data_IF_648316758578
#
_entry.id   IF_648316758578
#
_cell.length_a   1.000
_cell.length_b   1.000
_cell.length_c   1.000
_cell.angle_alpha   90.00
_cell.angle_beta   90.00
_cell.angle_gamma   90.00
#
_symmetry.space_group_name_H-M   'P 1'
#
loop_
_entity.id
_entity.type
_entity.pdbx_description
1 polymer ?
#
# COMPACT_ATOMS: atom_id res chain seq x y z
N UNK A 1 22.37 20.74 2.34
CA UNK A 1 21.28 19.78 2.31
C UNK A 1 19.76 20.40 1.38
N UNK A 2 19.39 19.50 1.02
CA UNK A 2 18.30 19.90 -0.23
C UNK A 2 16.77 19.86 1.35
N UNK A 3 15.68 20.92 0.80
CA UNK A 3 14.60 21.57 1.84
C UNK A 3 14.12 20.33 0.57
N UNK A 4 13.10 19.38 0.91
CA UNK A 4 11.84 18.54 0.43
C UNK A 4 10.75 18.48 1.40
N UNK A 5 9.51 18.82 0.57
CA UNK A 5 8.31 18.45 1.48
C UNK A 5 7.66 17.54 0.80
N UNK A 6 7.55 16.39 1.73
CA UNK A 6 7.07 14.94 2.07
C UNK A 6 4.99 15.35 2.39
N UNK A 7 4.34 14.56 1.34
CA UNK A 7 3.24 14.82 1.39
C UNK A 7 2.33 12.93 1.93
N UNK A 8 2.16 13.03 2.75
CA UNK A 8 1.43 11.91 3.15
C UNK A 8 -0.05 11.83 3.43
N UNK A 9 -1.11 10.73 3.63
CA UNK A 9 -2.71 10.59 3.73
C UNK A 9 -2.43 10.09 5.62
N UNK A 10 -1.23 9.29 6.41
CA UNK A 10 -1.74 9.09 7.48
C UNK A 10 -2.55 9.71 8.52
N UNK A 11 -3.49 9.30 8.81
CA UNK A 11 -4.39 9.68 9.83
C UNK A 11 -4.00 10.02 11.39
N UNK A 12 -3.39 8.64 11.60
CA UNK A 12 -2.67 8.66 12.94
C UNK A 12 -1.78 7.44 13.14
N UNK A 13 -0.42 8.36 13.43
CA UNK A 13 0.58 7.16 13.15
C UNK A 13 0.46 5.84 14.17
N UNK A 14 -0.10 5.52 15.21
CA UNK A 14 -0.86 4.67 16.08
C UNK A 14 -1.77 3.73 15.49
N UNK A 15 -2.20 3.77 14.31
CA UNK A 15 -3.25 3.02 13.66
C UNK A 15 -2.92 2.26 12.42
N UNK A 16 -1.88 2.48 11.90
CA UNK A 16 -0.97 2.22 10.91
C UNK A 16 -0.46 0.69 10.90
N UNK A 17 -0.61 -0.15 10.33
CA UNK A 17 0.30 -1.32 10.26
C UNK A 17 1.55 -0.86 10.22
N UNK A 18 3.13 -1.23 11.11
CA UNK A 18 4.05 -0.64 11.28
C UNK A 18 4.65 -0.42 9.70
N UNK A 19 4.31 -1.61 9.17
CA UNK A 19 5.44 -1.35 8.15
C UNK A 19 4.99 -0.38 6.32
N UNK A 20 2.90 -0.08 6.77
CA UNK A 20 3.02 0.90 5.93
C UNK A 20 3.14 2.48 6.44
N UNK A 21 3.45 2.83 7.56
CA UNK A 21 3.74 4.06 8.29
C UNK A 21 5.50 3.92 7.86
N UNK A 22 5.94 2.88 8.09
CA UNK A 22 7.33 2.84 7.49
C UNK A 22 8.00 3.47 6.17
N UNK A 23 7.64 2.60 5.41
CA UNK A 23 6.72 3.24 3.86
C UNK A 23 6.44 4.76 3.56
N UNK A 24 5.49 4.88 4.18
CA UNK A 24 5.09 6.16 3.85
C UNK A 24 6.40 7.44 4.68
N UNK A 25 6.98 7.44 5.76
CA UNK A 25 8.06 8.07 6.09
C UNK A 25 9.31 7.54 6.02
N UNK A 26 9.37 6.88 5.36
CA UNK A 26 11.03 6.26 4.93
C UNK A 26 12.07 7.66 4.80
N UNK A 27 11.85 8.22 4.06
CA UNK A 27 12.74 9.68 3.42
C UNK A 27 12.94 10.39 4.74
N UNK A 28 12.15 10.62 5.72
CA UNK A 28 12.22 11.94 6.42
C UNK A 28 13.01 11.16 7.73
N UNK A 29 12.99 9.59 7.58
CA UNK A 29 13.57 9.05 8.74
C UNK A 29 14.83 8.16 8.60
N UNK A 30 14.76 8.08 7.38
CA UNK A 30 16.08 7.13 6.93
C UNK A 30 17.61 8.20 6.32
N UNK A 31 16.86 9.27 5.77
CA UNK A 31 17.78 10.08 5.20
C UNK A 31 18.29 11.35 6.10
N UNK A 32 18.95 11.42 6.99
CA UNK A 32 19.28 12.67 7.79
C UNK A 32 20.15 13.10 7.27
N UNK A 33 20.50 13.80 5.64
CA UNK A 33 21.57 14.15 5.44
C UNK A 33 20.28 15.57 4.96
N UNK A 34 19.44 15.48 4.47
CA UNK A 34 18.50 16.05 3.97
C UNK A 34 17.58 16.85 5.26
N UNK A 35 16.38 18.47 4.73
CA UNK A 35 15.77 18.60 5.77
C UNK A 35 14.48 18.19 5.00
N UNK A 36 13.52 17.33 5.82
CA UNK A 36 12.05 17.32 5.52
C UNK A 36 10.82 17.68 6.37
N UNK A 37 10.23 18.30 5.79
CA UNK A 37 8.65 19.13 5.93
C UNK A 37 7.66 17.93 5.81
N UNK A 38 7.64 17.45 6.32
CA UNK A 38 6.19 16.31 6.69
C UNK A 38 4.67 16.67 7.06
N UNK A 39 4.12 16.69 5.84
CA UNK A 39 2.76 17.04 6.36
C UNK A 39 1.68 15.78 5.96
N UNK A 40 0.97 16.12 6.54
CA UNK A 40 -0.36 15.21 6.40
C UNK A 40 -1.59 16.08 5.87
N UNK A 41 -1.97 15.33 4.83
CA UNK A 41 -2.73 15.93 3.69
C UNK A 41 -4.46 15.61 4.58
N UNK A 42 -4.89 15.01 5.64
CA UNK A 42 -5.53 15.04 6.80
C UNK A 42 -6.05 16.59 7.34
N UNK A 43 -5.15 17.33 7.14
CA UNK A 43 -5.04 18.58 8.03
C UNK A 43 -4.62 19.43 6.89
N UNK A 44 -5.28 20.71 7.42
CA UNK A 44 -5.27 21.88 6.17
C UNK A 44 -3.68 22.27 5.39
N UNK A 45 -3.52 22.60 4.29
CA UNK A 45 -2.09 22.54 4.38
C UNK A 45 -1.85 24.49 4.70
N UNK A 46 -1.12 25.07 5.95
CA UNK A 46 -0.90 26.21 6.00
C UNK A 46 -0.22 27.18 4.35
N UNK A 47 -0.71 28.20 4.56
CA UNK A 47 -0.08 29.42 3.58
C UNK A 47 1.41 29.52 3.21
N UNK A 48 2.13 29.95 5.05
CA UNK A 48 3.65 29.30 4.95
C UNK A 48 4.22 28.40 4.36
N UNK A 49 3.38 27.02 3.75
CA UNK A 49 3.99 25.84 3.07
C UNK A 49 3.77 26.24 1.25
N UNK A 50 2.92 26.47 1.36
CA UNK A 50 2.59 27.17 -0.08
C UNK A 50 3.27 27.89 -1.01
N UNK A 51 4.05 29.11 -0.08
CA UNK A 51 5.17 29.91 -0.13
C UNK A 51 6.59 29.61 -0.31
N UNK A 52 6.59 28.51 0.47
CA UNK A 52 7.91 28.07 0.55
C UNK A 52 8.42 27.43 -0.66
N UNK A 53 10.15 27.71 -1.04
CA UNK A 53 10.39 26.85 -1.79
C UNK A 53 11.25 25.74 -1.35
N UNK A 54 10.71 24.69 -2.21
CA UNK A 54 11.27 23.28 -1.88
C UNK A 54 11.99 23.02 -2.79
N UNK A 55 13.08 21.90 -2.83
CA UNK A 55 13.76 21.69 -3.74
C UNK A 55 13.41 20.32 -4.74
N UNK A 56 12.44 19.50 -4.03
CA UNK A 56 11.62 18.55 -4.52
C UNK A 56 10.41 18.45 -3.24
N UNK A 57 9.43 17.75 -4.16
CA UNK A 57 8.02 17.29 -3.24
C UNK A 57 8.00 15.89 -3.43
N UNK A 58 7.71 15.15 -2.54
CA UNK A 58 7.56 14.05 -2.76
C UNK A 58 6.24 13.28 -2.03
N UNK A 59 5.12 12.99 -2.87
CA UNK A 59 3.88 12.30 -2.58
C UNK A 59 3.72 11.38 -2.50
N UNK A 60 3.44 10.54 -1.49
CA UNK A 60 3.33 9.24 -0.67
C UNK A 60 2.09 8.59 -1.21
N UNK A 61 1.98 6.90 -1.26
CA UNK A 61 0.83 6.60 -1.58
C UNK A 61 -0.49 6.89 -0.71
N UNK A 62 -0.46 6.89 0.54
CA UNK A 62 -1.54 7.67 1.09
C UNK A 62 -1.78 8.67 1.26
N UNK A 63 -1.69 9.81 0.09
CA UNK A 63 -1.65 11.19 -0.32
C UNK A 63 -2.13 11.04 -1.38
N UNK A 64 -1.69 10.07 -2.54
CA UNK A 64 -2.56 9.91 -3.87
C UNK A 64 -3.72 9.45 -3.20
N UNK A 65 -4.38 8.26 -2.37
CA UNK A 65 -5.36 8.07 -1.90
C UNK A 65 -6.50 9.38 -1.50
N UNK A 66 -6.06 10.06 -0.88
CA UNK A 66 -6.46 11.70 -0.78
C UNK A 66 -7.10 11.97 -1.93
N UNK A 67 -6.08 12.18 -2.90
CA UNK A 67 -6.37 12.78 -3.93
C UNK A 67 -7.86 11.95 -4.83
N UNK A 68 -7.95 10.77 -4.68
CA UNK A 68 -8.56 9.69 -5.72
C UNK A 68 -10.07 10.04 -4.70
N UNK A 69 -9.62 10.25 -3.52
CA UNK A 69 -11.35 10.04 -2.65
C UNK A 69 -12.15 11.32 -2.61
N UNK A 70 -11.17 12.72 -2.76
CA UNK A 70 -11.79 13.96 -2.47
C UNK A 70 -12.38 14.66 -4.12
N UNK A 71 -11.18 13.63 -5.03
CA UNK A 71 -11.26 14.13 -6.53
C UNK A 71 -10.59 16.00 -6.68
N UNK A 72 -10.85 16.01 -7.90
CA UNK A 72 -9.81 16.71 -8.53
C UNK A 72 -10.25 18.63 -8.36
N UNK A 73 -11.72 18.52 -7.78
CA UNK A 73 -11.99 19.61 -7.49
C UNK A 73 -12.79 20.11 -6.00
N UNK A 74 -12.91 21.28 -6.02
CA UNK A 74 -13.09 21.46 -4.50
C UNK A 74 -12.41 22.11 -3.61
N UNK A 75 -12.11 22.59 -2.47
CA UNK A 75 -11.47 23.49 -1.56
C UNK A 75 -10.55 22.35 -0.86
N UNK A 76 -10.24 21.20 -1.02
CA UNK A 76 -9.39 20.02 -0.58
C UNK A 76 -8.12 20.05 -1.41
N UNK A 77 -8.56 20.31 -2.79
CA UNK A 77 -7.41 20.26 -3.70
C UNK A 77 -6.80 21.40 -3.98
N UNK A 78 -7.39 22.84 -3.60
CA UNK A 78 -7.19 24.05 -4.04
C UNK A 78 -5.86 24.53 -3.19
N UNK A 79 -6.11 23.43 -1.77
CA UNK A 79 -4.68 24.45 -1.15
C UNK A 79 -3.25 23.64 -1.53
N UNK A 80 -3.68 22.76 -2.64
CA UNK A 80 -2.50 22.59 -3.41
C UNK A 80 -2.03 22.44 -4.66
N UNK A 81 -3.04 23.67 -5.31
CA UNK A 81 -2.74 24.44 -6.68
C UNK A 81 -1.21 24.67 -7.25
N UNK A 82 -0.32 25.59 -6.05
CA UNK A 82 0.64 25.83 -5.89
C UNK A 82 1.07 24.61 -6.49
N UNK A 83 1.25 23.23 -6.32
CA UNK A 83 2.21 22.31 -6.77
C UNK A 83 2.24 22.70 -8.35
N UNK A 84 1.23 23.08 -9.06
CA UNK A 84 1.07 23.21 -10.69
C UNK A 84 2.06 24.48 -11.50
N UNK A 85 2.28 25.46 -10.23
CA UNK A 85 3.60 26.22 -10.70
C UNK A 85 4.58 26.42 -10.00
N UNK A 86 4.89 25.04 -9.11
CA UNK A 86 5.80 25.26 -8.07
C UNK A 86 6.96 24.14 -9.21
N UNK A 87 8.23 24.80 -9.74
CA UNK A 87 9.73 24.59 -10.10
C UNK A 87 10.18 23.50 -9.43
N UNK A 88 9.84 23.06 -7.93
CA UNK A 88 10.51 21.74 -7.26
C UNK A 88 10.15 20.28 -7.91
N UNK A 89 11.61 19.47 -8.29
CA UNK A 89 11.07 18.50 -8.63
C UNK A 89 9.80 17.17 -8.11
N UNK A 90 8.76 17.12 -8.68
CA UNK A 90 7.60 16.47 -7.91
C UNK A 90 7.72 14.61 -8.65
N UNK A 91 8.07 14.19 -7.20
CA UNK A 91 7.98 13.10 -6.78
C UNK A 91 6.51 12.47 -6.63
N UNK A 92 6.13 11.04 -6.97
CA UNK A 92 5.17 10.21 -6.62
C UNK A 92 5.81 9.21 -6.86
N UNK A 93 4.81 8.45 -5.37
CA UNK A 93 5.45 7.18 -5.39
C UNK A 93 3.36 6.53 -4.78
N UNK A 94 3.27 5.50 -5.88
CA UNK A 94 1.49 5.24 -6.11
C UNK A 94 1.22 4.02 -5.72
N UNK A 95 0.50 3.15 -5.41
CA UNK A 95 -0.51 1.80 -4.87
C UNK A 95 -1.41 2.11 -5.32
N UNK A 96 -1.68 0.86 -5.90
CA UNK A 96 -3.48 0.55 -6.44
C UNK A 96 -3.80 1.51 -7.59
N UNK A 97 -2.65 1.33 -8.49
CA UNK A 97 -3.09 2.63 -9.52
C UNK A 97 -3.95 2.35 -10.83
N UNK A 98 -4.75 0.97 -10.46
CA UNK A 98 -5.74 0.23 -10.76
C UNK A 98 -7.25 0.95 -10.69
N UNK A 99 -7.12 1.70 -9.20
CA UNK A 99 -8.12 2.35 -8.49
C UNK A 99 -8.40 3.68 -8.70
N UNK A 100 -9.42 3.99 -9.48
CA UNK A 100 -9.74 5.36 -10.12
C UNK A 100 -8.45 5.93 -10.81
N UNK A 101 -7.95 5.15 -11.93
CA UNK A 101 -6.79 5.00 -12.92
C UNK A 101 -7.12 6.30 -13.48
N UNK A 102 -7.91 6.82 -14.37
CA UNK A 102 -8.53 8.05 -14.83
C UNK A 102 -8.42 9.15 -13.92
N UNK A 103 -8.61 9.46 -12.55
CA UNK A 103 -8.33 10.71 -11.64
C UNK A 103 -6.99 11.06 -11.57
N UNK A 104 -6.04 9.69 -11.03
CA UNK A 104 -5.04 9.39 -10.79
C UNK A 104 -3.43 9.62 -11.98
N UNK A 105 -3.86 9.29 -13.43
CA UNK A 105 -3.34 9.96 -14.70
C UNK A 105 -3.92 11.73 -14.55
N UNK A 106 -4.79 11.79 -14.36
CA UNK A 106 -5.25 13.18 -14.46
C UNK A 106 -4.43 14.21 -13.70
N UNK A 107 -4.56 14.21 -12.21
CA UNK A 107 -3.76 14.43 -11.17
C UNK A 107 -2.20 14.50 -11.82
N UNK A 108 -1.76 13.69 -12.27
CA UNK A 108 -0.53 13.56 -12.54
C UNK A 108 0.17 14.69 -13.24
N UNK A 109 -1.01 14.45 -14.37
CA UNK A 109 -0.44 15.43 -15.79
C UNK A 109 -0.93 16.92 -15.27
N UNK A 110 -1.88 17.34 -14.72
CA UNK A 110 -2.75 18.90 -14.44
C UNK A 110 -1.53 19.09 -13.41
N UNK A 111 -0.88 18.55 -12.47
CA UNK A 111 0.04 18.86 -11.32
C UNK A 111 1.44 18.76 -11.98
N UNK A 112 1.63 18.44 -13.28
CA UNK A 112 3.31 18.52 -13.79
C UNK A 112 3.85 17.15 -13.08
N UNK A 113 3.69 16.37 -12.43
CA UNK A 113 4.48 14.95 -11.80
C UNK A 113 5.99 14.76 -12.38
N UNK A 114 6.73 14.95 -12.73
CA UNK A 114 8.43 14.51 -13.21
C UNK A 114 8.56 13.25 -12.53
N UNK A 115 8.24 12.55 -12.35
CA UNK A 115 8.15 10.72 -11.58
C UNK A 115 7.26 10.12 -10.68
N UNK A 116 7.03 9.31 -11.24
CA UNK A 116 6.45 8.21 -10.88
C UNK A 116 6.73 6.89 -10.46
N UNK A 117 6.63 6.59 -9.27
CA UNK A 117 7.08 5.18 -8.98
C UNK A 117 5.67 4.64 -9.10
N UNK A 118 5.41 3.71 -9.65
CA UNK A 118 4.53 2.64 -9.54
C UNK A 118 4.61 1.13 -9.41
N UNK A 119 3.73 0.75 -8.75
CA UNK A 119 3.79 -0.74 -7.81
C UNK A 119 3.27 -1.65 -9.49
N UNK A 120 2.82 -0.96 -10.28
CA UNK A 120 2.09 -1.85 -11.22
C UNK A 120 2.99 -1.89 -12.14
N UNK A 121 2.93 -3.71 -12.53
CA UNK A 121 3.65 -3.91 -13.69
C UNK A 121 4.06 -2.93 -14.96
N UNK A 122 5.61 -2.71 -15.60
CA UNK A 122 5.58 -1.97 -16.66
C UNK A 122 4.58 -1.82 -17.59
N UNK A 123 4.37 -3.25 -18.21
CA UNK A 123 3.31 -3.75 -19.33
C UNK A 123 2.23 -3.12 -19.34
N UNK A 124 1.31 -2.68 -18.53
CA UNK A 124 0.04 -1.61 -17.56
C UNK A 124 0.23 -0.30 -17.60
N UNK A 125 1.09 0.43 -17.68
CA UNK A 125 1.62 1.36 -17.65
C UNK A 125 0.50 2.73 -18.91
N UNK A 126 1.19 1.71 -19.80
CA UNK A 126 -0.14 2.44 -21.16
C UNK A 126 -1.12 2.69 -20.67
N UNK A 127 -1.94 1.55 -20.01
CA UNK A 127 -3.34 1.84 -19.76
C UNK A 127 -3.56 2.47 -18.67
N UNK A 128 -3.18 2.57 -17.74
CA UNK A 128 -3.05 3.24 -15.98
C UNK A 128 -2.83 4.81 -16.57
N UNK A 129 -1.74 4.80 -17.12
CA UNK A 129 -1.26 6.48 -17.72
C UNK A 129 -1.04 6.92 -18.91
N UNK A 130 -1.84 7.00 -19.57
CA UNK A 130 -1.63 7.12 -20.96
C UNK A 130 -1.58 8.88 -20.98
N UNK A 131 -1.80 10.09 -20.57
CA UNK A 131 -1.83 11.16 -20.51
C UNK A 131 0.01 11.50 -19.78
N UNK A 132 -0.18 11.19 -18.81
CA UNK A 132 1.21 11.08 -18.29
C UNK A 132 2.54 10.37 -19.18
N UNK A 133 2.50 9.62 -19.68
CA UNK A 133 3.43 8.93 -20.81
C UNK A 133 3.38 10.21 -22.08
N UNK A 134 2.28 10.70 -22.13
CA UNK A 134 2.34 11.77 -23.50
C UNK A 134 3.17 12.78 -23.20
N UNK A 135 3.12 13.46 -21.79
CA UNK A 135 4.09 14.09 -21.13
C UNK A 135 5.75 13.87 -20.89
N UNK A 136 5.81 12.63 -21.49
CA UNK A 136 7.43 12.18 -21.14
C UNK A 136 7.52 12.34 -19.50
N UNK A 137 6.83 12.46 -18.76
CA UNK A 137 6.79 11.83 -17.53
C UNK A 137 8.25 10.59 -17.39
N UNK A 138 8.89 10.83 -16.12
CA UNK A 138 9.48 9.32 -16.01
C UNK A 138 8.70 8.30 -14.89
N UNK A 139 8.30 6.77 -15.73
CA UNK A 139 7.70 6.50 -14.92
C UNK A 139 8.88 5.22 -14.38
N UNK A 140 9.10 4.70 -13.37
CA UNK A 140 9.49 3.91 -12.66
C UNK A 140 8.82 2.49 -11.76
N UNK A 141 9.36 1.48 -11.80
CA UNK A 141 8.77 0.74 -11.07
C UNK A 141 8.92 0.94 -9.66
N UNK A 142 7.91 0.80 -8.81
CA UNK A 142 7.62 0.69 -7.25
C UNK A 142 6.89 -0.09 -6.55
N UNK A 143 7.83 -0.13 -4.96
CA UNK A 143 7.21 -1.55 -4.66
C UNK A 143 6.29 -0.88 -3.50
N UNK A 144 5.52 -1.96 -2.50
CA UNK A 144 4.71 -1.31 -1.70
C UNK A 144 5.61 -1.61 -0.07
N UNK A 145 6.95 -2.30 -0.07
CA UNK A 145 7.70 -2.56 0.85
C UNK A 145 9.21 -1.84 0.39
N UNK A 146 10.39 -2.12 1.28
CA UNK A 146 11.67 -1.38 1.33
C UNK A 146 12.53 -2.30 2.14
N UNK A 147 14.00 -2.51 1.89
CA UNK A 147 14.86 -2.68 2.83
C UNK A 147 14.93 -1.65 3.37
N UNK A 148 14.43 -1.62 4.46
CA UNK A 148 14.83 -0.31 5.07
C UNK A 148 15.82 -0.76 6.63
N UNK A 149 15.84 -0.11 7.59
CA UNK A 149 16.75 -0.48 8.57
C UNK A 149 15.41 -1.07 9.57
N UNK A 150 13.90 -0.54 9.38
CA UNK A 150 13.03 -1.20 10.30
C UNK A 150 12.92 -2.61 9.84
N UNK A 151 12.68 -3.16 8.57
CA UNK A 151 12.99 -4.21 8.24
C UNK A 151 13.38 -5.06 8.14
N UNK A 152 14.85 -4.47 8.13
CA UNK A 152 16.12 -5.68 8.39
C UNK A 152 15.94 -6.35 9.75
N UNK A 153 15.22 -5.29 11.10
CA UNK A 153 15.26 -6.04 11.99
C UNK A 153 13.85 -6.93 12.23
N UNK A 154 13.30 -7.44 11.56
CA UNK A 154 12.46 -8.33 11.30
C UNK A 154 13.03 -9.52 11.71
N UNK A 155 14.30 -9.89 11.24
CA UNK A 155 14.83 -10.76 11.69
C UNK A 155 14.69 -11.45 12.76
N UNK A 156 14.75 -10.62 13.94
CA UNK A 156 14.52 -10.67 15.07
C UNK A 156 13.32 -11.51 15.66
N UNK A 157 12.44 -11.27 14.88
CA UNK A 157 11.16 -12.32 15.29
C UNK A 157 10.87 -13.52 14.63
N UNK A 158 12.44 -14.02 14.41
CA UNK A 158 12.81 -15.62 13.89
C UNK A 158 12.86 -16.43 14.77
N UNK A 159 11.96 -17.48 15.16
CA UNK A 159 12.56 -18.59 15.91
C UNK A 159 13.08 -20.39 14.98
N UNK A 160 13.54 -20.99 15.97
CA UNK A 160 13.93 -21.97 15.68
C UNK A 160 12.47 -23.04 14.86
N UNK A 161 12.48 -23.72 13.61
CA UNK A 161 11.55 -24.67 13.01
C UNK A 161 10.55 -25.43 14.63
N UNK A 162 11.51 -25.96 15.65
CA UNK A 162 10.62 -26.63 16.53
C UNK A 162 10.12 -25.65 17.48
N UNK A 163 10.48 -24.41 17.61
CA UNK A 163 9.80 -23.50 18.33
C UNK A 163 8.18 -22.74 18.21
N UNK A 164 7.99 -22.77 16.60
CA UNK A 164 7.07 -22.39 16.29
C UNK A 164 5.86 -23.16 16.40
N UNK A 165 5.47 -22.44 17.06
CA UNK A 165 3.76 -22.99 17.81
C UNK A 165 2.65 -23.89 16.63
N UNK A 166 2.46 -22.77 15.04
CA UNK A 166 1.26 -23.52 14.39
C UNK A 166 2.12 -23.88 13.00
N UNK A 167 1.38 -24.84 12.32
CA UNK A 167 1.97 -25.14 11.49
C UNK A 167 1.75 -24.44 9.86
N UNK A 168 0.63 -24.05 9.99
CA UNK A 168 -0.05 -22.73 8.92
C UNK A 168 -0.95 -21.12 9.35
N UNK A 169 -0.71 -20.50 9.06
CA UNK A 169 -0.99 -19.63 9.12
C UNK A 169 -2.33 -18.33 8.16
N UNK A 170 -2.98 -17.67 8.37
CA UNK A 170 -3.24 -16.61 7.48
C UNK A 170 -4.09 -15.88 8.43
N UNK A 171 -4.08 -14.64 7.69
CA UNK A 171 -4.68 -13.32 8.14
C UNK A 171 -5.32 -12.75 6.85
N UNK A 172 -6.27 -12.20 6.53
CA UNK A 172 -6.58 -10.85 5.35
C UNK A 172 -8.15 -10.65 5.93
N UNK A 173 -8.33 -9.73 5.07
CA UNK A 173 -9.56 -9.17 5.42
C UNK A 173 -10.16 -9.50 3.99
N UNK A 174 -11.83 -10.35 4.47
CA UNK A 174 -12.67 -10.34 3.30
C UNK A 174 -13.16 -9.54 2.86
N UNK A 175 -13.18 -8.90 2.18
CA UNK A 175 -14.28 -7.99 0.98
C UNK A 175 -15.27 -8.93 0.69
N UNK A 176 -16.66 -8.57 1.27
CA UNK A 176 -17.89 -9.12 0.80
C UNK A 176 -18.19 -8.76 -0.92
N UNK A 177 -18.56 -9.97 -1.71
CA UNK A 177 -18.34 -9.68 -3.09
C UNK A 177 -17.71 -9.10 -3.45
N UNK A 178 -16.38 -9.17 -3.45
CA UNK A 178 -14.82 -8.92 -3.70
C UNK A 178 -15.51 -8.69 -5.42
N UNK A 179 -15.11 -7.19 -6.25
CA UNK A 179 -15.64 -7.39 -7.36
C UNK A 179 -14.35 -7.61 -8.51
N UNK A 180 -14.03 -8.34 -7.60
CA UNK A 180 -12.13 -8.82 -8.72
C UNK A 180 -11.63 -10.23 -8.23
N UNK A 181 -11.33 -11.12 -9.25
CA UNK A 181 -10.46 -12.32 -8.64
C UNK A 181 -9.43 -12.25 -7.70
N UNK A 182 -8.41 -11.21 -7.35
CA UNK A 182 -7.72 -11.30 -6.73
C UNK A 182 -7.93 -10.82 -5.31
N UNK A 183 -9.14 -9.78 -5.27
CA UNK A 183 -9.58 -9.73 -4.15
C UNK A 183 -10.23 -11.04 -3.30
N UNK A 184 -10.69 -11.82 -4.04
CA UNK A 184 -11.73 -12.52 -4.24
C UNK A 184 -10.98 -13.78 -3.64
N UNK A 185 -9.88 -14.38 -4.05
CA UNK A 185 -8.97 -15.37 -3.83
C UNK A 185 -8.85 -15.07 -2.32
N UNK A 186 -7.93 -13.71 -1.80
CA UNK A 186 -7.43 -13.69 -1.02
C UNK A 186 -8.41 -13.48 0.58
N UNK A 187 -9.61 -13.20 -0.03
CA UNK A 187 -10.53 -13.50 1.24
C UNK A 187 -11.29 -15.03 1.61
N UNK A 188 -11.01 -15.90 -0.28
CA UNK A 188 -11.32 -17.12 0.23
C UNK A 188 -10.25 -18.01 0.67
N UNK A 189 -9.68 -17.82 0.73
CA UNK A 189 -7.91 -18.81 -0.13
C UNK A 189 -7.70 -19.84 1.76
N UNK A 190 -8.29 -19.02 2.44
CA UNK A 190 -8.00 -19.69 4.51
C UNK A 190 -9.05 -20.37 4.27
N UNK A 191 -10.28 -20.46 3.95
CA UNK A 191 -11.18 -21.44 3.99
C UNK A 191 -11.42 -22.62 3.08
N UNK A 192 -11.01 -22.35 2.09
CA UNK A 192 -10.75 -23.53 1.17
C UNK A 192 -9.04 -24.39 1.59
N UNK A 193 -8.35 -23.56 2.56
CA UNK A 193 -7.32 -24.87 3.12
C UNK A 193 -7.91 -25.46 4.14
N UNK A 194 -8.18 -24.34 5.63
CA UNK A 194 -9.14 -25.59 5.88
C UNK A 194 -9.98 -26.79 5.46
N UNK A 195 -10.47 -26.48 4.81
CA UNK A 195 -11.70 -27.40 4.14
C UNK A 195 -11.39 -28.67 3.03
N UNK A 196 -10.01 -28.22 2.67
CA UNK A 196 -8.82 -28.99 1.69
C UNK A 196 -8.21 -30.01 3.15
N UNK A 197 -8.00 -29.28 4.47
CA UNK A 197 -6.79 -30.27 5.46
C UNK A 197 -8.04 -31.16 6.33
N UNK A 198 -9.29 -30.40 6.40
CA UNK A 198 -10.33 -31.19 7.37
C UNK A 198 -10.46 -32.42 7.40
N UNK A 199 -10.24 -32.74 8.62
CA UNK A 199 -10.44 -34.75 8.42
C UNK A 199 -9.78 -35.43 7.42
N UNK A 200 -8.10 -34.42 6.92
CA UNK A 200 -7.81 -35.46 6.19
C UNK A 200 -6.46 -35.33 6.90
N UNK A 201 -5.68 -34.23 7.05
CA UNK A 201 -4.31 -34.35 8.01
C UNK A 201 -4.71 -33.08 9.65
N UNK A 202 -3.33 -34.03 10.42
CA UNK A 202 -3.54 -32.94 11.74
C UNK A 202 -2.82 -32.06 11.33
N UNK A 203 -3.05 -30.73 11.04
CA UNK A 203 -2.68 -29.30 11.23
C UNK A 203 -2.97 -28.32 11.71
N UNK A 204 -1.96 -27.97 13.01
CA UNK A 204 -2.49 -26.66 13.88
C UNK A 204 -2.10 -25.56 12.81
N UNK A 205 -3.16 -24.72 12.76
CA UNK A 205 -3.37 -23.77 12.28
C UNK A 205 -3.90 -22.86 12.89
N UNK A 206 -4.28 -21.25 12.84
CA UNK A 206 -4.24 -19.86 12.69
C UNK A 206 -4.73 -19.31 11.84
N UNK A 207 -6.32 -19.48 11.28
CA UNK A 207 -6.43 -18.42 10.17
C UNK A 207 -8.25 -17.99 10.29
N UNK A 208 -8.11 -17.02 10.00
CA UNK A 208 -9.03 -15.59 10.19
C UNK A 208 -9.09 -14.77 8.46
N UNK A 209 -10.47 -14.53 8.09
CA UNK A 209 -10.85 -13.50 7.47
C UNK A 209 -11.82 -12.52 8.69
N UNK A 210 -12.04 -12.89 9.43
CA UNK A 210 -12.99 -12.42 10.29
C UNK A 210 -11.89 -10.35 10.52
N UNK A 211 -13.12 -9.33 10.16
CA UNK A 211 -11.92 -8.08 10.72
C UNK A 211 -11.58 -7.70 12.13
N UNK A 212 -12.56 -8.20 13.18
CA UNK A 212 -11.82 -8.75 14.92
C UNK A 212 -11.04 -9.39 14.85
N UNK A 213 -10.26 -10.11 14.12
CA UNK A 213 -9.09 -10.95 13.92
C UNK A 213 -7.58 -10.35 13.42
N UNK A 214 -7.95 -8.73 12.84
CA UNK A 214 -6.99 -8.04 12.55
C UNK A 214 -5.65 -7.78 13.50
N UNK A 215 -4.63 -8.24 13.39
CA UNK A 215 -3.44 -7.98 14.45
C UNK A 215 -2.50 -7.17 13.56
N UNK A 216 -2.01 -6.33 14.58
CA UNK A 216 -1.06 -4.94 14.32
C UNK A 216 0.14 -4.65 14.93
N UNK A 217 1.16 -4.16 14.90
CA UNK A 217 2.61 -3.71 14.69
C UNK A 217 3.20 -4.60 15.42
N UNK A 218 4.02 -5.04 15.86
CA UNK A 218 4.91 -6.01 16.35
C UNK A 218 4.43 -7.25 16.42
N UNK A 219 3.04 -7.73 16.80
CA UNK A 219 2.19 -8.68 17.07
C UNK A 219 1.69 -9.41 16.29
N UNK A 220 1.64 -8.49 14.77
CA UNK A 220 1.65 -9.26 13.99
C UNK A 220 3.07 -9.87 13.62
N UNK A 221 4.41 -9.43 13.81
CA UNK A 221 5.53 -10.09 13.17
C UNK A 221 5.68 -11.42 14.10
N UNK A 222 5.28 -11.22 15.84
CA UNK A 222 5.28 -12.22 16.09
C UNK A 222 4.40 -13.61 15.83
N UNK A 223 3.47 -13.49 15.06
CA UNK A 223 2.19 -14.33 14.89
C UNK A 223 2.88 -14.62 13.58
N UNK A 224 3.72 -13.97 12.74
CA UNK A 224 4.31 -14.91 11.35
C UNK A 224 5.30 -15.47 11.96
N UNK A 225 6.34 -15.43 12.99
CA UNK A 225 7.30 -15.58 13.60
C UNK A 225 7.38 -17.28 14.43
N UNK A 226 5.72 -17.04 14.53
CA UNK A 226 5.28 -18.40 16.11
C UNK A 226 4.73 -19.56 14.92
N UNK A 227 4.86 -19.53 13.38
CA UNK A 227 4.49 -19.97 12.31
C UNK A 227 5.36 -20.51 11.72
N UNK A 228 5.69 -22.30 11.41
CA UNK A 228 6.41 -22.58 10.35
C UNK A 228 6.05 -22.14 8.54
N UNK A 229 4.63 -21.86 8.86
CA UNK A 229 4.02 -21.19 7.08
C UNK A 229 3.49 -20.42 7.60
N UNK A 230 3.31 -19.73 6.62
CA UNK A 230 2.14 -18.50 6.18
C UNK A 230 1.35 -18.04 4.75
N UNK A 231 -0.02 -18.84 4.39
CA UNK A 231 -0.49 -18.58 3.22
C UNK A 231 -0.84 -17.33 2.67
N UNK A 232 -0.65 -17.27 1.33
CA UNK A 232 -0.55 -15.93 0.29
C UNK A 232 -1.00 -16.14 -1.18
N UNK A 233 -1.42 -14.97 -1.49
CA UNK A 233 -1.82 -14.64 -2.91
C UNK A 233 -1.04 -13.28 -3.16
N UNK A 234 -0.87 -13.09 -4.76
CA UNK A 234 -0.69 -11.62 -5.05
C UNK A 234 -1.72 -11.03 -4.78
N UNK A 235 -1.20 -9.62 -4.41
CA UNK A 235 -1.71 -8.38 -4.34
C UNK A 235 -1.82 -7.96 -5.75
N UNK A 236 -3.45 -6.82 -5.78
CA UNK A 236 -3.21 -5.88 -6.67
C UNK A 236 -5.08 -6.00 -7.32
N UNK A 237 -5.40 -6.22 -8.65
CA UNK A 237 -6.67 -6.30 -8.64
C UNK A 237 -6.87 -7.02 -11.06
N UNK A 238 -7.88 -7.94 -10.34
CA UNK A 238 -8.04 -8.10 -12.00
C UNK A 238 -8.74 -7.47 -12.94
N UNK A 239 -9.31 -6.11 -12.15
CA UNK A 239 -10.18 -5.11 -13.32
C UNK A 239 -9.03 -3.98 -12.38
N UNK A 240 -9.53 -2.82 -13.97
CA UNK A 240 -9.29 -1.59 -13.77
C UNK A 240 -10.51 -0.66 -13.48
N UNK A 241 -10.63 -0.24 -12.23
CA UNK A 241 -11.38 0.76 -11.77
C UNK A 241 -10.75 2.35 -12.40
N UNK A 242 -11.44 2.62 -13.75
CA UNK A 242 -11.10 3.99 -14.01
C UNK A 242 -11.65 4.96 -13.65
N UNK A 243 -13.04 5.11 -13.01
CA UNK A 243 -13.60 6.34 -12.23
C UNK A 243 -14.55 5.42 -11.09
N UNK A 244 -15.34 7.17 -10.72
CA UNK A 244 -16.08 6.59 -9.65
C UNK A 244 -17.71 6.15 -10.08
N UNK A 245 -18.28 6.14 -11.36
CA UNK A 245 -19.05 5.69 -11.77
C UNK A 245 -19.03 4.36 -11.93
N UNK A 246 -18.31 3.57 -12.28
CA UNK A 246 -18.06 2.02 -12.44
C UNK A 246 -17.82 1.87 -11.07
N UNK A 247 -17.35 2.44 -9.94
CA UNK A 247 -17.43 2.20 -8.73
C UNK A 247 -19.01 2.05 -8.10
N UNK A 248 -19.73 2.82 -8.74
CA UNK A 248 -21.39 3.07 -8.15
C UNK A 248 -21.91 2.33 -8.61
N UNK A 249 -21.72 1.57 -9.97
CA UNK A 249 -22.45 0.43 -10.60
C UNK A 249 -22.22 -0.71 -10.71
N UNK A 250 -20.73 -1.07 -10.00
CA UNK A 250 -20.74 -2.23 -8.98
C UNK A 250 -21.26 -2.38 -7.62
N UNK A 251 -20.90 -1.43 -7.23
CA UNK A 251 -21.61 -1.04 -5.63
C UNK A 251 -23.56 -1.35 -5.68
N UNK A 252 -24.16 -0.83 -7.11
CA UNK A 252 -25.50 -0.63 -7.29
C UNK A 252 -25.78 -2.20 -7.33
N UNK A 253 -24.93 -3.09 -8.23
CA UNK A 253 -25.24 -4.20 -8.81
C UNK A 253 -25.20 -5.10 -7.75
N UNK A 254 -23.83 -4.90 -6.71
CA UNK A 254 -23.82 -5.76 -5.71
C UNK A 254 -24.87 -6.07 -4.64
N UNK A 255 -25.71 -4.25 -4.26
CA UNK A 255 -26.81 -4.64 -3.68
C UNK A 255 -28.13 -5.07 -3.72
N UNK A 256 -28.19 -4.78 -5.02
CA UNK A 256 -29.60 -5.74 -5.80
C UNK A 256 -28.94 -7.47 -5.95
N UNK A 257 -27.83 -7.84 -5.75
CA UNK A 257 -27.61 -9.26 -6.18
C UNK A 257 -26.31 -9.67 -5.31
N UNK A 258 -26.89 -9.53 -3.58
CA UNK A 258 -25.75 -10.23 -2.81
C UNK A 258 -25.16 -10.84 -2.88
N UNK A 259 -25.35 -12.33 -3.89
CA UNK A 259 -24.80 -13.42 -3.78
C UNK A 259 -23.89 -13.41 -4.77
N UNK A 260 -24.23 -12.38 -5.62
CA UNK A 260 -23.10 -12.42 -7.09
C UNK A 260 -21.48 -12.42 -6.48
N UNK A 261 -20.86 -13.19 -7.34
CA UNK A 261 -19.27 -13.60 -7.91
C UNK A 261 -18.70 -12.54 -8.41
N UNK A 262 -17.42 -12.33 -7.92
CA UNK A 262 -16.67 -11.84 -9.09
C UNK A 262 -16.87 -11.69 -10.31
N UNK A 263 -16.55 -13.20 -11.11
CA UNK A 263 -17.30 -13.04 -12.56
C UNK A 263 -18.06 -12.86 -12.84
N UNK A 264 -19.46 -12.95 -12.22
CA UNK A 264 -20.78 -11.89 -12.82
C UNK A 264 -20.67 -10.95 -12.78
N UNK A 265 -20.33 -10.11 -11.36
CA UNK A 265 -20.13 -8.65 -11.15
C UNK A 265 -19.31 -7.80 -12.94
N UNK A 266 -17.88 -9.02 -13.17
CA UNK A 266 -16.66 -8.24 -14.03
C UNK A 266 -17.68 -8.54 -15.16
N UNK A 267 -18.59 -9.38 -15.54
CA UNK A 267 -18.88 -10.08 -16.78
C UNK A 267 -20.16 -8.82 -17.40
N UNK A 268 -20.88 -8.26 -15.83
CA UNK A 268 -22.11 -7.86 -16.31
C UNK A 268 -21.94 -6.43 -16.20
N UNK A 269 -21.15 -5.82 -15.43
CA UNK A 269 -20.53 -4.49 -14.75
C UNK A 269 -19.32 -4.00 -15.21
N UNK A 270 -18.34 -4.46 -15.30
CA UNK A 270 -17.07 -3.94 -15.80
C UNK A 270 -17.16 -3.56 -17.31
N UNK A 271 -16.60 -2.72 -17.73
CA UNK A 271 -16.09 -2.40 -18.70
C UNK A 271 -15.34 -3.45 -20.17
N UNK A 272 -15.47 -4.08 -20.65
CA UNK A 272 -14.62 -5.11 -21.78
C UNK A 272 -13.41 -4.39 -21.17
N UNK A 273 -12.92 -3.52 -22.01
CA UNK A 273 -11.47 -3.15 -21.61
C UNK A 273 -10.99 -3.10 -20.42
N UNK A 274 -11.68 -3.54 -18.88
CA UNK A 274 -11.31 -3.39 -17.94
C UNK A 274 -10.99 -4.26 -17.38
N UNK A 275 -11.67 -5.78 -18.24
CA UNK A 275 -11.80 -6.48 -17.40
C UNK A 275 -10.12 -7.90 -17.58
N UNK A 276 -10.05 -8.84 -16.92
CA UNK A 276 -8.93 -9.73 -16.96
C UNK A 276 -7.68 -9.06 -17.11
N UNK A 277 -7.66 -7.99 -16.25
CA UNK A 277 -6.50 -7.75 -15.82
C UNK A 277 -5.27 -8.06 -14.78
N UNK A 278 -4.15 -8.15 -15.22
CA UNK A 278 -2.85 -8.43 -14.39
C UNK A 278 -2.15 -7.06 -13.67
N UNK A 279 -2.95 -6.74 -12.68
CA UNK A 279 -2.20 -5.57 -12.30
C UNK A 279 -1.85 -6.07 -10.69
N UNK A 280 -0.61 -6.67 -10.34
CA UNK A 280 -0.23 -7.07 -9.67
C UNK A 280 0.85 -6.92 -8.52
N UNK A 281 0.94 -6.85 -7.44
CA UNK A 281 2.19 -5.81 -6.82
C UNK A 281 2.72 -7.26 -5.88
N UNK A 282 3.86 -6.94 -5.47
CA UNK A 282 4.19 -7.85 -4.08
C UNK A 282 3.63 -7.56 -2.95
N UNK A 283 2.99 -8.05 -2.49
CA UNK A 283 2.63 -7.82 -0.59
C UNK A 283 4.13 -7.39 -0.12
N UNK A 284 3.46 -6.73 1.35
CA UNK A 284 4.49 -6.41 2.12
C UNK A 284 4.64 -7.79 2.98
N UNK A 285 4.01 -8.28 2.89
CA UNK A 285 3.68 -9.78 3.97
C UNK A 285 4.91 -11.19 2.88
N UNK A 286 4.95 -10.81 2.24
CA UNK A 286 6.22 -11.93 0.95
C UNK A 286 7.37 -11.24 1.55
N UNK A 287 8.00 -9.93 1.65
CA UNK A 287 9.46 -9.10 2.43
C UNK A 287 9.20 -9.87 3.93
N UNK A 288 8.13 -9.53 4.77
CA UNK A 288 8.02 -10.24 6.59
C UNK A 288 7.99 -10.89 6.48
N UNK A 289 7.89 -12.42 5.64
CA UNK A 289 7.68 -13.37 6.06
C UNK A 289 9.04 -14.36 5.70
N UNK A 290 9.62 -13.51 4.72
CA UNK A 290 11.05 -14.07 4.29
C UNK A 290 12.02 -13.67 5.48
N UNK A 291 12.28 -12.86 5.86
CA UNK A 291 13.32 -12.15 6.42
C UNK A 291 12.56 -12.82 8.07
N UNK A 292 11.66 -12.96 8.32
CA UNK A 292 11.72 -13.90 10.05
C UNK A 292 11.55 -15.51 9.18
N UNK A 293 12.19 -15.34 8.40
CA UNK A 293 12.45 -17.11 8.27
C UNK A 293 11.21 -17.72 8.28
N UNK A 294 9.64 -17.32 7.99
CA UNK A 294 8.53 -18.05 7.76
C UNK A 294 8.32 -18.54 6.31
N UNK A 295 8.20 -20.19 6.02
CA UNK A 295 8.13 -20.57 4.77
C UNK A 295 6.63 -20.05 4.17
N UNK A 296 6.56 -19.63 3.10
CA UNK A 296 5.38 -19.35 2.31
C UNK A 296 4.78 -20.26 1.75
N UNK A 297 4.06 -20.25 1.50
CA UNK A 297 2.57 -20.92 0.81
C UNK A 297 2.02 -20.21 -0.10
N UNK A 298 1.81 -19.90 -1.48
CA UNK A 298 1.41 -19.15 -2.27
C UNK A 298 0.81 -19.54 -3.48
N UNK A 299 -0.45 -18.83 -3.71
CA UNK A 299 -1.15 -19.40 -5.16
C UNK A 299 0.14 -18.64 -6.27
N UNK A 300 0.02 -19.81 -7.15
CA UNK A 300 1.23 -19.50 -8.37
C UNK A 300 0.93 -17.45 -8.75
N UNK A 301 2.01 -16.76 -9.03
CA UNK A 301 1.62 -15.56 -9.75
C UNK A 301 2.87 -15.13 -9.57
N UNK A 302 3.07 -13.60 -10.34
CA UNK A 302 3.61 -12.88 -10.71
C UNK A 302 5.00 -12.20 -9.42
N UNK A 303 4.39 -11.92 -8.43
CA UNK A 303 4.97 -11.34 -6.81
C UNK A 303 5.89 -10.88 -7.56
N UNK A 304 5.83 -9.65 -8.62
CA UNK A 304 6.99 -8.76 -9.18
C UNK A 304 8.02 -9.22 -9.79
N UNK A 305 8.08 -10.60 -9.93
CA UNK A 305 9.13 -11.33 -11.10
C UNK A 305 10.27 -11.49 -9.64
N UNK A 306 9.88 -11.52 -8.49
CA UNK A 306 10.94 -11.68 -7.21
C UNK A 306 10.80 -13.09 -7.03
N UNK A 307 9.86 -14.11 -7.12
CA UNK A 307 9.63 -14.77 -6.10
C UNK A 307 8.89 -16.10 -7.39
N UNK A 308 9.56 -17.19 -7.36
CA UNK A 308 9.53 -18.26 -7.90
C UNK A 308 9.01 -19.61 -7.55
N UNK A 309 8.03 -20.55 -8.16
CA UNK A 309 7.47 -21.40 -7.36
C UNK A 309 8.68 -22.10 -6.84
N UNK A 310 8.68 -23.57 -6.12
CA UNK A 310 9.37 -24.64 -5.47
C UNK A 310 10.77 -23.57 -5.15
N UNK A 311 11.30 -22.66 -5.61
CA UNK A 311 12.24 -22.37 -5.22
C UNK A 311 12.34 -21.00 -4.20
N UNK A 312 11.32 -20.56 -4.03
CA UNK A 312 11.10 -19.42 -3.46
C UNK A 312 10.25 -19.94 -1.83
N UNK A 313 8.93 -20.33 -2.70
CA UNK A 313 7.37 -20.67 -1.99
C UNK A 313 7.27 -22.01 -2.33
N UNK A 314 6.33 -22.55 -1.44
CA UNK A 314 5.66 -23.97 -1.66
C UNK A 314 4.39 -23.23 -2.96
N UNK A 315 4.12 -23.54 -3.82
CA UNK A 315 2.36 -23.32 -4.62
C UNK A 315 1.58 -24.02 -4.12
N UNK A 316 0.62 -23.45 -4.01
CA UNK A 316 -0.47 -24.07 -3.72
C UNK A 316 -1.67 -23.51 -4.86
N UNK A 317 -2.86 -24.64 -5.32
CA UNK A 317 -3.81 -24.15 -6.58
C UNK A 317 -4.44 -23.59 -5.62
N UNK A 318 -5.62 -22.84 -6.56
CA UNK A 318 -6.77 -21.95 -5.88
C UNK A 318 -7.54 -23.08 -6.02
N UNK A 319 -7.57 -24.39 -6.84
CA UNK A 319 -8.84 -25.22 -6.11
C UNK A 319 -8.36 -26.69 -5.53
N UNK A 320 -7.14 -25.96 -4.89
CA UNK A 320 -6.41 -26.80 -4.07
C UNK A 320 -6.22 -28.15 -4.24
N UNK A 321 -6.36 -28.98 -5.11
CA UNK A 321 -5.64 -29.98 -5.79
C UNK A 321 -4.88 -30.59 -5.65
N UNK A 322 -4.08 -29.60 -5.10
CA UNK A 322 -2.50 -30.44 -4.79
C UNK A 322 -2.18 -30.33 -3.26
N UNK A 323 -2.73 -30.02 -2.47
CA UNK A 323 -2.66 -30.05 -0.95
C UNK A 323 -1.91 -31.22 -0.54
N UNK A 324 -1.93 -32.12 -1.35
CA UNK A 324 -1.34 -33.17 -0.49
C UNK A 324 0.43 -33.41 -0.83
N UNK A 325 0.09 -32.76 -1.87
CA UNK A 325 1.53 -32.40 -2.22
C UNK A 325 2.43 -31.54 -1.20
N UNK A 326 1.40 -30.35 -0.77
CA UNK A 326 1.82 -28.87 -0.13
C UNK A 326 1.91 -29.61 1.66
N UNK A 327 1.01 -30.66 1.91
CA UNK A 327 1.32 -31.06 2.93
C UNK A 327 2.70 -31.92 2.96
N UNK A 328 2.56 -32.91 2.22
CA UNK A 328 4.28 -33.34 2.67
C UNK A 328 5.81 -32.59 1.96
N UNK A 329 5.45 -31.37 1.09
CA UNK A 329 6.27 -30.71 1.34
C UNK A 329 6.73 -29.68 2.55
N UNK A 330 5.79 -29.27 3.45
CA UNK A 330 5.89 -28.67 4.51
C UNK A 330 6.35 -29.93 5.84
N UNK A 331 6.29 -31.01 5.28
CA UNK A 331 7.32 -32.13 6.42
C UNK A 331 8.03 -32.42 6.15
N UNK A 332 8.76 -32.02 4.59
CA UNK A 332 10.33 -32.30 4.47
C UNK A 332 10.84 -30.82 4.99
N UNK A 333 11.39 -30.89 6.34
CA UNK A 333 12.26 -29.78 6.93
C UNK A 333 13.59 -29.32 6.61
N UNK A 334 14.26 -30.01 5.63
CA UNK A 334 15.33 -29.61 5.06
C UNK A 334 15.20 -29.07 3.72
N UNK A 335 13.83 -29.05 2.74
CA UNK A 335 13.72 -28.64 1.71
C UNK A 335 13.05 -27.22 2.62
N UNK A 336 12.57 -27.18 3.05
CA UNK A 336 11.46 -25.73 3.85
C UNK A 336 12.34 -25.23 4.27
N UNK A 337 13.84 -25.48 4.39
CA UNK A 337 14.58 -24.47 5.47
C UNK A 337 15.64 -23.86 3.93
N UNK A 338 15.46 -24.82 3.01
CA UNK A 338 15.96 -24.31 2.09
C UNK A 338 15.68 -23.36 0.95
N UNK A 339 13.84 -23.59 0.84
CA UNK A 339 13.13 -22.65 0.14
C UNK A 339 12.89 -21.11 0.78
N UNK A 340 12.81 -21.34 2.12
CA UNK A 340 13.13 -20.22 3.49
C UNK A 340 14.47 -19.34 3.06
N UNK A 341 15.63 -19.69 2.86
CA UNK A 341 16.80 -19.27 2.93
C UNK A 341 16.91 -18.20 1.00
N UNK A 342 16.71 -19.72 0.52
CA UNK A 342 16.14 -18.96 -1.16
C UNK A 342 15.72 -17.63 -0.87
N UNK A 343 14.25 -17.61 -0.61
CA UNK A 343 13.56 -16.80 -0.64
C UNK A 343 14.16 -15.36 0.43
N UNK A 344 14.61 -15.32 1.70
CA UNK A 344 15.00 -14.58 2.08
C UNK A 344 16.43 -13.74 1.71
N UNK A 345 17.06 -14.42 0.51
CA UNK A 345 18.51 -13.99 -0.11
C UNK A 345 17.53 -13.36 -1.59
N UNK A 346 16.32 -13.69 -2.27
CA UNK A 346 16.11 -13.20 -2.99
C UNK A 346 15.67 -11.99 -2.91
N UNK A 347 15.34 -11.69 -1.38
CA UNK A 347 14.88 -10.29 -1.04
C UNK A 347 15.96 -9.43 -0.87
N UNK A 348 16.97 -9.95 0.62
CA UNK A 348 18.24 -9.36 0.66
C UNK A 348 19.05 -9.02 -0.39
N UNK A 349 19.25 -9.92 -1.70
CA UNK A 349 19.87 -9.61 -2.82
C UNK A 349 19.75 -8.58 -3.75
N UNK A 350 18.19 -8.15 -3.71
CA UNK A 350 17.50 -7.26 -4.14
C UNK A 350 17.61 -5.82 -4.55
N UNK A 351 18.72 -5.11 -5.66
CA UNK A 351 19.09 -3.99 -5.46
C UNK A 351 17.76 -3.04 -5.34
N UNK A 352 16.56 -3.02 -5.80
CA UNK A 352 15.36 -2.34 -5.90
C UNK A 352 14.76 -2.11 -5.40
N UNK A 353 14.98 -3.10 -4.43
CA UNK A 353 14.14 -3.10 -2.49
C UNK A 353 15.02 -2.28 -1.92
N UNK A 354 16.26 -2.11 -1.78
CA UNK A 354 17.05 -1.14 -1.37
C UNK A 354 16.71 0.56 -0.66
N UNK A 355 16.24 0.57 0.26
CA UNK A 355 16.13 1.92 0.29
C UNK A 355 16.70 2.79 0.00
N UNK A 356 18.29 2.55 0.43
CA UNK A 356 19.76 3.42 0.32
C UNK A 356 19.81 3.83 -1.48
N UNK A 357 19.92 2.47 -2.34
CA UNK A 357 19.56 2.68 -3.68
C UNK A 357 18.78 3.49 -4.20
N UNK A 358 17.36 3.19 -3.69
CA UNK A 358 16.31 4.47 -4.23
C UNK A 358 16.35 5.67 -3.68
N UNK A 359 17.18 6.21 -2.58
CA UNK A 359 17.25 7.41 -1.69
C UNK A 359 18.29 8.30 -2.48
N UNK A 360 19.53 7.03 -2.91
CA UNK A 360 20.85 7.79 -4.36
C UNK A 360 19.86 8.34 -5.41
N UNK A 361 19.41 7.54 -6.16
CA UNK A 361 18.22 7.49 -7.38
C UNK A 361 17.89 9.09 -7.28
N UNK A 362 16.94 9.18 -6.27
CA UNK A 362 15.93 10.28 -6.18
C UNK A 362 17.22 11.14 -5.81
N UNK A 363 18.22 11.42 -4.86
CA UNK A 363 19.05 12.31 -5.21
C UNK A 363 19.70 12.94 -6.44
N UNK A 364 19.62 11.49 -7.05
CA UNK A 364 20.69 12.02 -7.97
C UNK A 364 19.38 12.72 -9.74
N UNK A 365 18.27 12.60 -9.38
CA UNK A 365 17.15 13.27 -9.87
C UNK A 365 17.38 14.51 -9.64
N UNK A 366 17.18 14.83 -8.56
CA UNK A 366 17.02 16.06 -8.09
C UNK A 366 18.49 16.94 -8.18
N UNK A 367 19.25 16.77 -8.01
CA UNK A 367 20.64 17.22 -8.79
C UNK A 367 20.65 17.14 -10.04
N UNK A 368 19.92 16.92 -10.30
CA UNK A 368 20.63 16.78 -12.27
C UNK A 368 19.28 17.50 -12.80
N UNK A 369 18.04 18.18 -12.11
CA UNK A 369 17.59 19.50 -12.12
C UNK A 369 17.76 20.60 -11.20
N UNK A 370 18.86 21.03 -11.58
CA UNK A 370 19.36 21.84 -10.07
C UNK A 370 19.18 23.10 -10.71
N UNK A 371 18.64 23.58 -11.53
CA UNK A 371 18.78 24.78 -12.00
C UNK A 371 17.87 25.73 -10.77
N UNK A 372 16.52 25.51 -9.77
CA UNK A 372 15.68 25.26 -9.42
C UNK A 372 16.17 25.48 -7.68
N UNK A 373 17.39 25.39 -7.25
CA UNK A 373 17.55 24.50 -5.81
C UNK A 373 17.36 26.05 -4.97
N UNK A 374 16.89 25.54 -3.93
CA UNK A 374 16.27 26.66 -2.72
C UNK A 374 17.45 26.76 -2.20
N UNK A 375 17.33 28.39 -2.26
CA UNK A 375 18.59 29.18 -1.59
C UNK A 375 18.46 29.37 -0.32
N UNK A 376 17.21 28.76 0.80
CA UNK A 376 16.83 28.83 2.00
C UNK A 376 18.50 27.73 2.72
N UNK A 377 18.55 28.48 3.54
CA UNK A 377 19.93 28.26 4.59
C UNK A 377 19.37 26.75 5.58
N UNK A 378 20.10 25.84 6.21
CA UNK A 378 19.49 25.05 7.16
C UNK A 378 19.14 26.20 8.54
N UNK A 379 19.24 27.33 8.63
CA UNK A 379 18.37 27.73 9.44
C UNK A 379 17.58 28.01 9.24
N UNK A 380 17.16 29.11 8.31
CA UNK A 380 16.11 29.28 7.66
C UNK A 380 14.88 28.61 7.56
N UNK A 381 15.25 27.19 7.29
CA UNK A 381 14.34 25.72 6.94
C UNK A 381 14.39 25.49 8.37
N UNK A 382 15.09 25.73 9.44
CA UNK A 382 14.81 25.19 10.76
C UNK A 382 13.36 26.42 10.92
N UNK A 383 13.74 27.35 11.43
CA UNK A 383 12.74 28.13 12.12
C UNK A 383 11.60 28.06 10.96
N UNK A 384 11.19 28.00 10.09
CA UNK A 384 10.56 27.64 9.34
C UNK A 384 9.64 26.20 9.72
N UNK A 385 10.19 25.34 9.49
CA UNK A 385 9.81 23.82 10.43
C UNK A 385 8.90 23.98 11.68
N UNK A 386 9.87 24.66 12.92
CA UNK A 386 9.36 24.77 14.11
C UNK A 386 8.01 25.41 14.14
N UNK A 387 7.62 26.72 13.05
CA UNK A 387 6.57 27.23 13.29
C UNK A 387 5.30 26.32 12.48
N UNK A 388 5.82 25.53 11.44
CA UNK A 388 4.80 24.39 11.23
C UNK A 388 4.86 23.65 12.23
N UNK A 389 6.09 22.93 12.75
CA UNK A 389 5.55 22.17 14.02
C UNK A 389 4.38 22.58 14.96
N UNK A 390 4.13 24.01 15.28
CA UNK A 390 3.61 24.20 16.36
C UNK A 390 1.97 24.34 15.79
N UNK A 391 2.24 24.73 14.54
CA UNK A 391 0.68 24.51 13.77
C UNK A 391 0.23 23.37 13.15
N UNK A 392 0.87 22.50 12.88
CA UNK A 392 0.72 21.03 12.63
C UNK A 392 -0.25 20.17 13.59
N UNK A 393 0.72 20.40 14.95
CA UNK A 393 -0.03 19.95 16.66
C UNK A 393 -1.12 20.32 16.71
N UNK A 394 -1.44 21.54 16.55
CA UNK A 394 -2.87 22.11 17.07
C UNK A 394 -3.44 21.64 15.58
N UNK A 395 -3.46 21.84 14.59
CA UNK A 395 -4.25 21.08 13.19
C UNK A 395 -4.80 19.93 13.55
N UNK A 396 -3.73 18.85 14.08
CA UNK A 396 -3.83 17.71 14.38
C UNK A 396 -5.23 17.03 15.31
N UNK A 397 -4.89 18.15 16.64
CA UNK A 397 -6.08 18.19 17.62
C UNK A 397 -7.48 18.45 17.11
N UNK A 398 -7.16 19.41 16.70
CA UNK A 398 -8.85 20.06 16.39
C UNK A 398 -9.86 18.51 15.17
N UNK A 399 -8.27 17.97 14.01
CA UNK A 399 -8.96 16.87 13.56
C UNK A 399 -9.14 15.77 14.24
N UNK A 400 -8.53 15.08 15.31
CA UNK A 400 -8.80 13.99 15.96
C UNK A 400 -10.06 14.32 16.96
N UNK A 401 -10.71 15.80 17.29
CA UNK A 401 -11.43 15.82 18.20
C UNK A 401 -12.61 16.27 17.21
N UNK A 402 -12.49 16.42 15.56
CA UNK A 402 -13.63 15.98 14.73
C UNK A 402 -14.31 14.61 14.31
N UNK A 403 -12.96 13.90 14.03
CA UNK A 403 -12.96 12.52 13.94
C UNK A 403 -14.22 11.74 15.51
N UNK A 404 -13.57 12.10 16.24
CA UNK A 404 -14.13 11.65 17.35
C UNK A 404 -15.49 12.15 17.79
N UNK A 405 -16.03 13.04 17.71
CA UNK A 405 -17.69 13.91 17.80
C UNK A 405 -18.28 13.12 16.29
N UNK A 406 -17.61 12.83 15.29
CA UNK A 406 -18.59 12.51 14.04
C UNK A 406 -18.55 11.11 14.47
N UNK A 407 -17.16 10.23 15.04
CA UNK A 407 -17.71 9.46 15.51
C UNK A 407 -19.11 8.54 16.87
N UNK A 408 -18.85 9.62 17.98
CA UNK A 408 -20.14 9.72 18.77
C UNK A 408 -20.99 10.03 18.18
N UNK A 409 -21.48 10.99 16.81
CA UNK A 409 -22.35 11.35 16.29
C UNK A 409 -23.31 10.39 15.74
N UNK A 410 -22.21 9.13 15.13
CA UNK A 410 -22.25 7.66 14.40
C UNK A 410 -22.89 6.99 14.72
N UNK A 411 -22.55 7.22 16.76
CA UNK A 411 -23.37 5.82 17.25
C UNK A 411 -24.59 6.14 17.89
N UNK A 412 -25.04 7.84 18.03
CA UNK A 412 -26.20 7.57 18.14
C UNK A 412 -27.53 8.59 17.33
N UNK A 413 -26.80 8.75 16.09
CA UNK A 413 -27.50 9.15 15.08
C UNK A 413 -28.18 7.74 13.92
N UNK A 414 -29.42 7.58 13.52
CA UNK A 414 -30.04 6.57 12.32
C UNK A 414 -28.68 6.97 11.12
N UNK A 415 -28.68 6.08 10.45
CA UNK A 415 -27.63 6.10 9.33
C UNK A 415 -28.59 6.87 8.26
N UNK A 416 -29.75 7.62 8.20
CA UNK A 416 -30.68 8.12 7.04
C UNK A 416 -30.12 9.53 7.70
N UNK A 417 -29.68 10.05 8.82
CA UNK A 417 -29.68 11.31 8.94
C UNK A 417 -28.11 11.71 9.21
N UNK A 418 -27.25 10.75 9.12
CA UNK A 418 -26.13 10.78 9.24
C UNK A 418 -25.47 11.59 7.93
N UNK A 419 -26.18 10.80 6.45
CA UNK A 419 -25.51 11.17 5.18
C UNK A 419 -25.59 12.81 4.86
N UNK A 420 -26.62 13.72 5.64
CA UNK A 420 -26.87 14.92 5.97
C UNK A 420 -25.69 15.60 6.63
N UNK A 421 -25.65 15.03 7.67
CA UNK A 421 -24.65 15.94 8.83
C UNK A 421 -23.07 15.70 8.13
N UNK A 422 -22.48 14.51 7.30
CA UNK A 422 -21.05 14.32 6.71
C UNK A 422 -20.89 15.56 5.53
N UNK A 423 -21.77 15.32 5.03
CA UNK A 423 -22.47 16.91 3.65
C UNK A 423 -21.75 18.74 4.54
N UNK A 424 -22.21 18.27 5.91
CA UNK A 424 -21.96 19.08 6.63
C UNK A 424 -20.57 19.64 7.05
N UNK A 425 -20.11 18.85 7.72
CA UNK A 425 -19.07 18.66 8.64
C UNK A 425 -17.52 18.83 8.47
N UNK A 426 -18.08 18.37 6.61
CA UNK A 426 -16.96 18.39 6.14
C UNK A 426 -16.67 19.78 5.39
N UNK A 427 -17.83 19.56 5.22
CA UNK A 427 -17.93 21.71 3.66
C UNK A 427 -17.47 22.59 5.03
N UNK A 428 -17.23 22.92 6.23
CA UNK A 428 -16.77 23.85 7.31
C UNK A 428 -15.70 23.24 8.26
#
# INVERSE_FOLDING_TARGET
KLNILLLHGLKNKNSWLSGVADVELMFPKYDLKNNYLVHSGVIKLPKMVQEFHFDAIIMMSTFIDLITNHGLEGHWIEQYSFLKKSESLKIVFSQDDYWFSEIRDKFYCDFNIDILYSVCQPETWHELFPNLIKKNAIIRQGYTTYLTDFTKKLVNFDKTYSEREFDVVYRAKKIPNAPNKLGWIKGEMGSWFLNAVKNKYLIKSDISTDPKSVIYGDDWYKFIGNSKSILGSNSGSSIRLRNKKIDLEIKNYQNKNPKALHGEIESVVVPIQDRNKNYTAISPRNLEAALIGTLQILIPGSYSNFLKPNEHYIPIMEDMRNIDEVIISIGDKENCKKIIENCKKAFLGNKLLDFENLRIEILRFVNENKNNISKADGKEFQIFSDKYKIYSYHAYNVFICKEFCFKLIKSLVPNRILKQFKLYILRN
#
